data_IF_348118515835
#
_entry.id   IF_348118515835
#
_cell.length_a   1.000
_cell.length_b   1.000
_cell.length_c   1.000
_cell.angle_alpha   90.00
_cell.angle_beta   90.00
_cell.angle_gamma   90.00
#
_symmetry.space_group_name_H-M   'P 1'
#
loop_
_entity.id
_entity.type
_entity.pdbx_description
1 polymer ?
#
# COMPACT_ATOMS: atom_id res chain seq x y z
N UNK A 1 -0.09 35.83 48.27
CA UNK A 1 1.04 35.39 47.11
C UNK A 1 0.49 33.90 47.06
N UNK A 2 0.25 33.35 46.04
CA UNK A 2 -0.04 31.56 45.88
C UNK A 2 -0.50 31.37 44.96
N UNK A 3 0.32 30.62 44.04
CA UNK A 3 0.68 30.61 42.50
C UNK A 3 -0.53 29.73 42.35
N UNK A 4 -1.50 29.59 40.72
CA UNK A 4 -2.24 28.37 40.42
C UNK A 4 -1.31 27.43 39.81
N UNK A 5 -1.70 26.13 40.41
CA UNK A 5 -1.24 25.25 39.53
C UNK A 5 -1.15 25.18 38.41
N UNK A 6 -0.68 24.95 37.36
CA UNK A 6 -0.81 24.49 36.02
C UNK A 6 -0.60 23.26 35.71
N UNK A 7 -1.63 22.76 35.74
CA UNK A 7 -2.21 21.55 35.06
C UNK A 7 -1.68 21.70 33.52
N UNK A 8 -0.71 20.59 33.40
CA UNK A 8 -0.01 20.71 31.91
C UNK A 8 -0.77 19.47 30.96
N UNK A 9 -1.59 19.78 30.61
CA UNK A 9 -2.53 19.30 29.70
C UNK A 9 -1.91 18.60 28.88
N UNK A 10 -2.25 16.71 28.95
CA UNK A 10 -1.88 15.86 28.54
C UNK A 10 -2.24 16.02 27.19
N UNK A 11 -1.44 15.99 25.85
CA UNK A 11 -2.22 15.86 24.39
C UNK A 11 -3.26 14.72 24.65
N UNK A 12 -4.74 15.55 24.16
CA UNK A 12 -5.65 14.65 23.68
C UNK A 12 -4.94 13.58 22.89
N UNK A 13 -5.13 12.30 22.94
CA UNK A 13 -5.04 11.47 22.09
C UNK A 13 -6.17 11.30 21.28
N UNK A 14 -5.93 11.93 20.04
CA UNK A 14 -6.48 11.82 18.94
C UNK A 14 -7.19 10.46 18.78
N UNK A 15 -8.57 10.36 19.28
CA UNK A 15 -8.99 8.96 18.58
C UNK A 15 -9.11 9.21 17.25
N UNK A 16 -8.37 8.30 16.75
CA UNK A 16 -8.81 8.14 14.88
C UNK A 16 -10.27 7.74 14.36
N UNK A 17 -11.24 8.91 14.27
CA UNK A 17 -12.53 8.87 14.07
C UNK A 17 -12.28 8.23 12.60
N UNK A 18 -12.99 7.69 11.95
CA UNK A 18 -12.85 7.21 10.81
C UNK A 18 -13.51 7.83 9.31
N UNK A 19 -12.36 8.88 9.47
CA UNK A 19 -12.90 10.35 8.55
C UNK A 19 -12.54 9.41 7.00
N UNK A 20 -13.74 9.74 6.09
CA UNK A 20 -13.06 9.31 4.75
C UNK A 20 -12.31 10.67 3.93
N UNK A 21 -11.74 11.71 4.37
CA UNK A 21 -11.19 12.80 4.56
C UNK A 21 -9.61 12.31 3.88
N UNK A 22 -9.09 12.82 2.67
CA UNK A 22 -7.74 12.98 1.96
C UNK A 22 -6.66 13.31 3.52
N UNK A 23 -5.44 12.68 3.50
CA UNK A 23 -4.63 13.23 4.69
C UNK A 23 -4.28 14.69 4.18
N UNK A 24 -3.74 15.05 4.85
CA UNK A 24 -2.73 16.47 4.56
C UNK A 24 -1.30 15.99 4.38
N UNK A 25 -0.18 16.49 3.51
CA UNK A 25 1.13 16.38 3.18
C UNK A 25 1.72 16.26 4.23
N UNK A 26 1.17 17.21 5.78
CA UNK A 26 1.93 16.83 7.05
C UNK A 26 1.94 15.37 7.91
N UNK A 27 0.48 15.00 7.84
CA UNK A 27 0.20 13.94 8.33
C UNK A 27 0.39 12.91 7.67
N UNK A 28 1.11 12.77 6.20
CA UNK A 28 1.75 11.97 5.97
C UNK A 28 2.70 11.63 5.92
N UNK A 29 3.74 13.03 6.49
CA UNK A 29 4.85 13.13 6.63
C UNK A 29 4.92 12.31 8.17
N UNK A 30 4.17 13.17 8.99
CA UNK A 30 4.26 12.44 10.01
C UNK A 30 4.07 10.86 10.22
N UNK A 31 2.99 9.95 9.36
CA UNK A 31 2.76 8.59 9.82
C UNK A 31 4.17 8.03 8.82
N UNK A 32 4.85 8.53 7.83
CA UNK A 32 6.14 7.77 7.15
C UNK A 32 7.00 8.33 8.58
N UNK A 33 7.50 9.37 9.45
CA UNK A 33 7.99 9.01 10.31
C UNK A 33 7.68 8.19 11.64
N UNK A 34 6.86 8.02 11.60
CA UNK A 34 6.31 6.71 12.77
C UNK A 34 6.98 4.86 12.16
N UNK A 35 6.69 5.07 10.60
CA UNK A 35 7.33 4.04 10.29
C UNK A 35 8.97 3.66 10.36
N UNK A 36 9.71 4.76 9.27
CA UNK A 36 10.70 4.38 9.31
C UNK A 36 11.60 4.29 11.11
N UNK A 37 11.58 4.60 11.62
CA UNK A 37 11.90 3.79 12.98
C UNK A 37 11.95 2.09 12.76
N UNK A 38 11.16 1.98 12.17
CA UNK A 38 11.26 0.43 12.11
C UNK A 38 11.55 -0.29 11.20
N UNK A 39 12.07 0.61 9.59
CA UNK A 39 12.67 0.35 9.36
C UNK A 39 14.06 0.33 9.17
N UNK A 40 14.01 1.48 9.63
CA UNK A 40 15.59 1.91 10.15
C UNK A 40 16.33 0.77 11.13
N UNK A 41 15.61 -0.28 12.02
CA UNK A 41 15.86 -0.86 13.39
C UNK A 41 16.44 -2.86 12.41
N UNK A 42 16.07 -2.65 10.97
CA UNK A 42 16.66 -4.15 9.92
C UNK A 42 17.83 -3.93 9.24
N UNK A 43 18.64 -3.03 10.01
CA UNK A 43 20.24 -3.21 9.47
C UNK A 43 20.48 -4.17 8.60
N UNK A 44 20.13 -5.34 8.43
CA UNK A 44 20.67 -6.53 7.45
C UNK A 44 19.59 -7.14 6.40
N UNK A 45 18.68 -5.80 6.51
CA UNK A 45 17.36 -6.02 5.07
C UNK A 45 17.40 -5.08 4.52
N UNK A 46 17.59 -5.94 3.02
CA UNK A 46 18.10 -4.71 1.72
C UNK A 46 16.52 -4.79 0.87
N UNK A 47 15.85 -5.49 1.30
CA UNK A 47 14.04 -5.45 0.43
C UNK A 47 12.87 -5.65 1.36
N UNK A 48 12.45 -4.22 1.76
CA UNK A 48 11.10 -3.75 2.64
C UNK A 48 9.55 -3.77 1.59
N UNK A 49 8.97 -4.69 2.34
CA UNK A 49 6.88 -4.75 1.75
C UNK A 49 6.50 -3.96 2.75
N UNK A 50 5.80 -3.29 2.55
CA UNK A 50 5.42 -2.53 3.55
C UNK A 50 3.63 -3.21 3.21
N UNK A 51 2.78 -3.90 4.25
CA UNK A 51 1.86 -3.92 4.22
C UNK A 51 0.54 -2.63 4.55
N UNK A 52 -0.09 -2.02 4.03
CA UNK A 52 -1.15 -0.81 4.33
C UNK A 52 -2.77 -1.83 4.21
N UNK A 53 -3.15 -0.53 4.38
CA UNK A 53 -4.82 -0.73 4.45
C UNK A 53 -5.53 0.88 4.85
N UNK A 54 -5.38 1.22 4.01
CA UNK A 54 -6.27 2.78 4.27
C UNK A 54 -7.41 2.58 2.88
N UNK A 55 -8.46 3.34 3.31
CA UNK A 55 -10.05 3.26 2.91
C UNK A 55 -10.22 3.52 1.19
N UNK A 56 -8.88 4.58 0.81
CA UNK A 56 -8.99 4.95 -0.56
C UNK A 56 -7.29 4.59 -1.15
N UNK A 57 -6.94 4.18 -2.40
CA UNK A 57 -6.10 3.98 -2.58
C UNK A 57 -4.62 5.27 -2.94
N UNK A 58 -5.67 6.84 -3.18
CA UNK A 58 -5.11 7.29 -3.16
C UNK A 58 -4.19 7.80 -2.34
N UNK A 59 -4.76 7.35 -1.38
CA UNK A 59 -3.64 8.09 0.20
C UNK A 59 -2.24 6.75 0.33
N UNK A 60 -2.22 5.74 -0.60
CA UNK A 60 -1.17 4.75 -0.62
C UNK A 60 -0.14 5.51 -1.41
N UNK A 61 -0.81 6.20 -2.34
CA UNK A 61 -0.06 6.43 -3.65
C UNK A 61 0.54 7.70 -3.18
N UNK A 62 0.21 8.47 -2.03
CA UNK A 62 0.34 9.71 -1.94
C UNK A 62 2.00 9.55 -0.66
N UNK A 63 1.28 8.44 0.16
CA UNK A 63 2.02 8.24 1.43
C UNK A 63 3.66 7.38 0.65
N UNK A 64 3.58 6.69 -0.59
CA UNK A 64 4.72 6.40 -1.25
C UNK A 64 5.63 7.30 -1.46
N UNK A 65 5.38 8.30 -1.88
CA UNK A 65 6.11 10.09 -1.67
C UNK A 65 7.05 10.47 -0.48
N UNK A 66 6.33 10.12 0.87
CA UNK A 66 6.55 9.90 2.08
C UNK A 66 7.66 8.99 2.30
N UNK A 67 7.78 7.89 2.32
CA UNK A 67 8.26 6.27 2.17
C UNK A 67 9.64 6.88 1.92
N UNK A 68 10.73 6.13 3.10
CA UNK A 68 12.13 6.63 2.75
C UNK A 68 12.81 4.57 2.65
N UNK A 69 13.72 4.15 1.86
CA UNK A 69 13.62 2.60 1.99
C UNK A 69 12.63 1.73 2.20
N UNK A 70 11.69 2.11 1.79
CA UNK A 70 10.08 0.69 1.38
C UNK A 70 9.86 0.53 0.31
N UNK A 71 10.43 -0.31 -0.47
CA UNK A 71 10.61 -0.89 -2.09
C UNK A 71 9.49 -1.16 -2.50
N UNK A 72 8.24 -1.56 -1.52
CA UNK A 72 7.09 -1.94 -2.14
C UNK A 72 5.94 -1.88 -1.15
N UNK A 73 4.44 -1.03 -1.45
CA UNK A 73 3.17 -1.15 -0.81
C UNK A 73 2.59 -2.12 -1.35
N UNK A 74 1.70 -2.83 0.09
CA UNK A 74 0.79 -3.62 -0.52
C UNK A 74 -0.55 -3.09 -0.11
N UNK A 75 -1.29 -2.49 -0.88
CA UNK A 75 -2.41 -1.48 0.18
C UNK A 75 -3.51 -3.06 0.06
N UNK A 76 -4.70 -2.22 1.05
CA UNK A 76 -6.07 -3.01 1.23
C UNK A 76 -6.42 -1.93 1.47
N UNK A 77 -8.07 -2.50 1.84
CA UNK A 77 -9.20 -1.72 2.60
C UNK A 77 -10.01 -0.86 1.37
N UNK A 78 -9.77 0.10 -0.26
CA UNK A 78 -9.70 -0.24 -1.11
C UNK A 78 -10.56 -1.36 -1.45
N UNK A 79 -11.98 -1.08 -2.61
CA UNK A 79 -12.01 -2.00 -3.43
C UNK A 79 -11.68 -1.86 -5.37
N UNK A 80 -10.67 -0.89 -4.97
CA UNK A 80 -10.02 -1.21 -6.21
C UNK A 80 -9.50 -2.16 -7.00
N UNK A 81 -10.45 -2.57 -8.41
CA UNK A 81 -9.58 -3.45 -9.04
C UNK A 81 -8.78 -2.67 -9.95
N UNK A 82 -7.32 -3.34 -10.23
CA UNK A 82 -6.22 -2.79 -11.44
C UNK A 82 -6.06 -4.29 -12.06
N UNK A 83 -6.07 -3.97 -13.38
CA UNK A 83 -6.10 -5.11 -14.16
C UNK A 83 -4.70 -5.04 -15.24
N UNK A 84 -3.90 -5.57 -15.87
CA UNK A 84 -3.82 -5.37 -17.43
C UNK A 84 -4.28 -5.67 -18.59
N UNK A 85 -3.43 -5.91 -19.87
CA UNK A 85 -4.14 -6.56 -21.30
C UNK A 85 -4.42 -7.85 -21.14
N UNK A 86 -4.12 -8.54 -20.39
CA UNK A 86 -3.71 -10.13 -19.60
C UNK A 86 -4.42 -11.01 -18.98
N UNK A 87 -5.54 -10.08 -17.93
CA UNK A 87 -6.32 -10.38 -17.16
C UNK A 87 -7.51 -10.88 -17.61
N UNK A 88 -8.23 -11.69 -16.96
CA UNK A 88 -9.43 -12.00 -17.04
C UNK A 88 -10.41 -11.68 -16.34
N UNK A 89 -11.42 -10.57 -16.41
CA UNK A 89 -12.12 -9.90 -15.66
C UNK A 89 -13.41 -10.85 -15.40
N UNK A 90 -14.21 -10.48 -14.14
CA UNK A 90 -15.69 -11.48 -14.02
C UNK A 90 -16.21 -10.60 -14.24
N UNK A 91 -18.00 -11.30 -14.55
CA UNK A 91 -18.93 -10.60 -15.32
C UNK A 91 -19.44 -9.69 -13.88
N UNK A 92 -19.37 -8.36 -14.65
CA UNK A 92 -19.58 -7.40 -14.27
C UNK A 92 -18.83 -6.46 -13.37
N UNK A 93 -17.68 -7.11 -13.08
CA UNK A 93 -16.16 -5.93 -13.07
C UNK A 93 -16.01 -5.28 -14.19
N UNK A 94 -15.34 -4.04 -13.88
CA UNK A 94 -14.22 -3.19 -14.43
C UNK A 94 -13.34 -3.03 -14.28
N UNK A 95 -12.25 -2.65 -15.09
CA UNK A 95 -10.91 -1.82 -14.85
C UNK A 95 -10.93 -0.44 -14.38
N UNK A 96 -10.24 -0.22 -13.19
CA UNK A 96 -10.01 0.52 -12.59
C UNK A 96 -8.71 0.99 -12.78
N UNK A 97 -7.73 0.89 -13.18
CA UNK A 97 -6.46 1.46 -13.42
C UNK A 97 -5.55 0.48 -13.65
N UNK A 98 -4.19 0.00 -14.15
CA UNK A 98 -3.03 -0.30 -14.46
C UNK A 98 -2.93 -1.29 -13.15
N UNK A 99 -2.74 -2.56 -13.65
CA UNK A 99 -1.49 -3.49 -12.84
C UNK A 99 -0.63 -3.44 -13.45
N UNK A 100 0.87 -3.55 -12.32
CA UNK A 100 0.98 -2.62 -11.12
C UNK A 100 0.34 -1.36 -10.95
N UNK A 101 0.45 -0.43 -10.09
CA UNK A 101 0.80 0.94 -9.59
C UNK A 101 1.85 0.44 -9.00
N UNK A 102 3.14 1.16 -9.50
CA UNK A 102 4.03 1.37 -8.98
C UNK A 102 3.54 2.19 -6.93
N UNK A 103 3.53 1.16 -5.95
CA UNK A 103 2.64 1.42 -5.37
C UNK A 103 1.25 0.34 -5.12
N UNK A 104 1.48 -0.44 -4.98
CA UNK A 104 0.41 -2.18 -5.00
C UNK A 104 -0.89 -2.01 -4.07
N UNK A 105 -1.77 -2.54 -4.95
CA UNK A 105 -2.89 -2.95 -4.10
C UNK A 105 -3.41 -4.42 -4.61
N UNK A 106 -4.23 -4.74 -3.55
CA UNK A 106 -5.24 -5.92 -4.09
C UNK A 106 -6.69 -5.65 -3.54
N UNK A 107 -7.77 -6.09 -4.36
CA UNK A 107 -8.96 -5.91 -4.39
C UNK A 107 -9.68 -6.14 -2.69
N UNK A 108 -10.35 -5.44 -1.83
CA UNK A 108 -10.51 -5.61 -0.39
C UNK A 108 -12.52 -6.84 -0.89
N UNK A 109 -12.15 -6.67 -1.99
CA UNK A 109 -13.33 -7.78 -1.59
C UNK A 109 -13.09 -9.19 -2.61
N UNK A 110 -11.62 -9.70 -1.75
CA UNK A 110 -11.80 -11.09 -2.06
C UNK A 110 -11.87 -11.63 -3.17
N UNK A 111 -12.31 -10.99 -4.47
CA UNK A 111 -12.89 -11.36 -5.55
C UNK A 111 -12.10 -12.03 -6.79
N UNK A 112 -10.13 -11.44 -6.44
CA UNK A 112 -9.32 -11.85 -7.45
C UNK A 112 -7.88 -12.08 -5.92
N UNK A 113 -7.06 -12.69 -6.61
CA UNK A 113 -5.52 -12.99 -5.89
C UNK A 113 -4.83 -11.96 -6.65
N UNK A 114 -4.47 -10.68 -6.06
CA UNK A 114 -2.96 -10.01 -6.61
C UNK A 114 -1.94 -11.32 -6.58
N UNK A 115 -1.14 -11.21 -8.20
CA UNK A 115 0.62 -12.23 -8.02
C UNK A 115 0.73 -11.14 -8.82
N UNK A 116 2.36 -10.91 -8.12
CA UNK A 116 3.31 -10.08 -8.36
C UNK A 116 4.95 -10.46 -8.47
N UNK A 117 5.44 -10.58 -9.44
CA UNK A 117 6.82 -10.89 -9.42
C UNK A 117 7.73 -9.77 -10.29
N UNK A 118 8.69 -9.49 -9.09
CA UNK A 118 9.73 -8.31 -9.87
C UNK A 118 10.82 -9.09 -9.30
N UNK A 119 12.23 -8.90 -9.97
CA UNK A 119 13.28 -8.62 -9.89
C UNK A 119 13.92 -7.84 -8.75
N UNK A 120 14.97 -8.02 -7.98
CA UNK A 120 15.71 -6.90 -7.14
C UNK A 120 17.33 -7.17 -7.65
N UNK A 121 17.94 -6.50 -8.06
CA UNK A 121 19.48 -6.38 -8.07
C UNK A 121 20.25 -6.63 -6.69
N UNK A 122 21.21 -6.85 -6.88
CA UNK A 122 22.40 -7.49 -5.71
C UNK A 122 22.16 -6.55 -4.71
N UNK A 123 21.83 -5.01 -4.86
CA UNK A 123 22.11 -3.87 -3.29
C UNK A 123 20.45 -4.05 -2.90
N UNK A 124 19.97 -4.83 -3.81
CA UNK A 124 18.17 -4.80 -3.29
C UNK A 124 17.30 -3.79 -3.58
N UNK A 125 17.98 -3.41 -5.32
CA UNK A 125 16.76 -2.42 -5.64
C UNK A 125 15.56 -2.85 -6.79
N UNK A 126 14.71 -2.35 -6.83
CA UNK A 126 14.13 -2.76 -7.81
C UNK A 126 14.20 -2.75 -8.99
N UNK A 127 14.15 -3.62 -10.01
CA UNK A 127 14.45 -3.81 -11.46
C UNK A 127 12.99 -3.15 -12.07
N UNK A 128 13.08 -1.99 -12.78
CA UNK A 128 11.82 -0.94 -12.89
C UNK A 128 11.20 -2.23 -14.16
N UNK A 129 11.71 -2.57 -15.09
CA UNK A 129 11.04 -2.74 -16.41
C UNK A 129 11.02 -5.03 -16.20
N UNK A 130 11.35 -5.21 -14.60
CA UNK A 130 11.50 -6.79 -14.89
C UNK A 130 10.10 -7.54 -14.50
N UNK A 131 8.86 -6.45 -14.55
CA UNK A 131 6.98 -6.94 -14.38
C UNK A 131 7.42 -7.60 -15.72
N UNK A 132 6.45 -8.76 -15.32
CA UNK A 132 6.02 -9.64 -16.38
C UNK A 132 4.60 -9.85 -16.19
N UNK A 133 4.09 -8.99 -17.41
CA UNK A 133 1.88 -9.12 -17.16
C UNK A 133 1.25 -10.14 -18.07
N UNK A 134 2.88 -11.15 -18.54
CA UNK A 134 1.81 -12.66 -18.22
C UNK A 134 1.97 -13.79 -17.00
N UNK A 135 2.73 -13.04 -15.77
CA UNK A 135 3.28 -14.25 -14.51
C UNK A 135 2.64 -12.80 -13.93
N UNK A 136 2.73 -11.55 -13.73
CA UNK A 136 1.85 -10.33 -12.85
C UNK A 136 0.62 -10.38 -12.95
N UNK A 137 -0.11 -9.83 -12.14
CA UNK A 137 -1.53 -9.87 -12.36
C UNK A 137 -2.78 -10.71 -11.41
N UNK A 138 -3.77 -9.95 -10.89
CA UNK A 138 -4.86 -10.40 -10.44
C UNK A 138 -5.66 -11.87 -10.86
N UNK A 139 -5.65 -12.66 -10.34
CA UNK A 139 -5.92 -13.85 -10.79
C UNK A 139 -7.79 -13.88 -10.08
N UNK A 140 -8.61 -14.42 -11.02
CA UNK A 140 -9.94 -13.99 -10.79
C UNK A 140 -10.21 -15.24 -9.56
N UNK A 141 -10.97 -15.63 -8.51
CA UNK A 141 -11.32 -16.48 -7.63
C UNK A 141 -12.34 -16.89 -7.99
N UNK A 142 -12.26 -18.02 -9.15
CA UNK A 142 -12.77 -18.83 -9.97
C UNK A 142 -12.36 -19.80 -10.49
N UNK A 143 -12.88 -20.96 -11.25
CA UNK A 143 -12.13 -21.25 -12.77
C UNK A 143 -11.10 -20.92 -13.38
N UNK A 144 -11.92 -19.97 -14.29
CA UNK A 144 -10.78 -19.43 -15.25
C UNK A 144 -9.64 -18.50 -14.63
N UNK A 145 -9.72 -18.06 -13.18
CA UNK A 145 -8.95 -17.40 -12.69
C UNK A 145 -7.98 -18.78 -12.47
N UNK A 146 -8.19 -19.83 -11.89
CA UNK A 146 -7.28 -21.30 -11.39
C UNK A 146 -6.57 -21.46 -12.85
N UNK A 147 -7.60 -21.80 -13.94
CA UNK A 147 -7.32 -22.43 -15.07
C UNK A 147 -6.09 -21.55 -15.79
N UNK A 148 -5.64 -20.20 -15.33
CA UNK A 148 -4.62 -19.38 -15.64
C UNK A 148 -3.35 -19.03 -14.86
N UNK A 149 -3.41 -20.38 -13.76
CA UNK A 149 -1.90 -20.41 -13.44
C UNK A 149 -1.14 -21.08 -13.79
#
# INVERSE_FOLDING_TARGET
MTSPSRRLGRPARRQPTADSRQPTAEELDTLAADVHPQVDANTDTNKVVRLAHMQLIGIEQELAAHLSEVDMIVAGGSTTRLFDETDVLRAGDSDQGTYPIIVRTADGSYKYVGRLVMNFDADGQIIADSDDPTVSGPHARNEAGVAAL
#
